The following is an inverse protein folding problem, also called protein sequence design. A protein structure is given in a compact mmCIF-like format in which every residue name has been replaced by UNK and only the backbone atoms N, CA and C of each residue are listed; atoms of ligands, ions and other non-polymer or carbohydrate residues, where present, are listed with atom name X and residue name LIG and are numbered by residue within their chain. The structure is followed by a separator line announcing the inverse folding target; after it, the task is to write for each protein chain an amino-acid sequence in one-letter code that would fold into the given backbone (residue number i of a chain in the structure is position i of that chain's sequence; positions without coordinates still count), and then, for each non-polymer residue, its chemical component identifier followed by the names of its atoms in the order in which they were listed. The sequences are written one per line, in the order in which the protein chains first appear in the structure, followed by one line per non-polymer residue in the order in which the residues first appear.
data_IF_208225018388
#
_entry.id   IF_208225018388
#
_cell.length_a   1.000
_cell.length_b   1.000
_cell.length_c   1.000
_cell.angle_alpha   90.00
_cell.angle_beta   90.00
_cell.angle_gamma   90.00
#
_symmetry.space_group_name_H-M   'P 1'
#
loop_
_entity.id
_entity.type
_entity.pdbx_description
1 polymer ?
#
# COMPACT_ATOMS: atom_id res chain seq x y z
N UNK A 1 37.07 -33.75 -0.45
CA UNK A 1 37.98 -33.35 0.55
C UNK A 1 37.34 -31.76 1.77
N UNK A 2 36.69 -31.18 1.39
CA UNK A 2 35.75 -29.94 2.05
C UNK A 2 35.67 -30.56 3.55
N UNK A 3 34.88 -31.53 3.73
CA UNK A 3 34.34 -32.05 5.23
C UNK A 3 35.89 -32.39 6.20
N UNK A 4 36.54 -32.63 5.64
CA UNK A 4 37.57 -33.02 6.90
C UNK A 4 38.23 -32.18 7.63
N UNK A 5 38.23 -30.77 7.00
CA UNK A 5 38.87 -29.27 7.13
C UNK A 5 38.32 -28.80 8.57
N UNK A 6 36.65 -29.14 8.68
CA UNK A 6 36.03 -28.30 9.23
C UNK A 6 35.86 -29.33 10.98
N UNK A 7 36.09 -30.87 10.84
CA UNK A 7 36.04 -31.65 12.05
C UNK A 7 37.11 -31.74 12.70
N UNK A 8 38.36 -31.02 12.19
CA UNK A 8 39.46 -31.03 12.75
C UNK A 8 39.98 -29.36 13.40
N UNK A 9 39.00 -28.72 13.05
CA UNK A 9 39.46 -27.10 13.30
C UNK A 9 38.34 -26.60 14.37
N UNK A 10 37.27 -27.76 14.97
CA UNK A 10 36.43 -27.82 16.10
C UNK A 10 37.18 -28.77 17.32
N UNK A 11 38.21 -29.44 17.08
CA UNK A 11 38.81 -30.11 18.25
C UNK A 11 39.42 -29.13 19.06
N UNK A 12 39.87 -28.42 17.86
CA UNK A 12 41.21 -26.83 19.07
C UNK A 12 40.47 -25.95 19.86
N UNK A 13 38.85 -25.97 20.21
CA UNK A 13 38.05 -24.97 20.21
C UNK A 13 37.76 -25.11 21.52
N UNK A 14 38.54 -24.56 22.43
CA UNK A 14 37.67 -24.60 23.71
C UNK A 14 36.01 -24.24 23.82
N UNK A 15 35.26 -25.49 23.89
CA UNK A 15 33.66 -25.33 24.06
C UNK A 15 33.92 -24.06 25.35
N UNK A 16 33.01 -23.08 24.75
CA UNK A 16 32.88 -22.13 25.89
C UNK A 16 30.90 -22.05 25.60
N UNK A 17 30.16 -22.43 26.85
CA UNK A 17 28.66 -22.47 26.76
C UNK A 17 29.01 -21.07 26.43
N UNK A 18 27.89 -20.83 25.80
CA UNK A 18 27.46 -19.26 25.47
C UNK A 18 25.72 -19.44 25.09
N UNK A 19 25.63 -18.02 26.14
CA UNK A 19 23.60 -18.28 25.99
C UNK A 19 23.08 -17.32 24.91
N UNK A 20 22.85 -18.30 23.92
CA UNK A 20 22.12 -17.87 22.58
C UNK A 20 20.95 -16.94 23.28
N UNK A 21 20.13 -16.81 24.33
CA UNK A 21 18.86 -16.14 24.29
C UNK A 21 19.50 -14.26 24.93
N UNK A 22 20.55 -14.36 25.51
CA UNK A 22 21.40 -13.24 25.70
C UNK A 22 21.85 -12.44 24.49
N UNK A 23 22.25 -12.91 23.55
CA UNK A 23 22.73 -13.03 22.58
C UNK A 23 22.00 -12.44 21.34
N UNK A 24 20.66 -13.46 21.51
CA UNK A 24 19.52 -13.13 20.33
C UNK A 24 18.86 -11.64 21.07
N UNK A 25 18.54 -11.32 22.68
CA UNK A 25 17.74 -10.92 23.27
C UNK A 25 18.98 -9.35 22.91
N UNK A 26 20.27 -9.38 22.65
CA UNK A 26 21.10 -8.40 23.27
C UNK A 26 21.30 -7.68 21.51
N UNK A 27 20.70 -8.68 20.24
CA UNK A 27 20.66 -8.27 19.44
C UNK A 27 19.37 -7.10 18.54
N UNK A 28 18.24 -8.51 19.35
CA UNK A 28 17.20 -7.80 19.15
C UNK A 28 16.87 -5.85 19.78
N UNK A 29 17.34 -6.03 20.74
CA UNK A 29 17.50 -4.44 21.73
C UNK A 29 17.93 -3.54 21.22
N UNK A 30 19.45 -3.81 20.03
CA UNK A 30 20.04 -3.11 19.16
C UNK A 30 19.56 -2.94 17.94
N UNK A 31 18.36 -3.92 17.66
CA UNK A 31 17.91 -3.57 16.28
C UNK A 31 16.76 -2.26 16.94
N UNK A 32 15.72 -2.62 17.61
CA UNK A 32 14.84 -1.44 18.24
C UNK A 32 15.03 -0.72 18.53
N UNK A 33 16.42 -0.37 18.68
CA UNK A 33 17.26 1.39 19.15
C UNK A 33 17.41 1.49 17.62
N UNK A 34 17.92 0.90 16.92
CA UNK A 34 18.15 1.27 15.62
C UNK A 34 17.47 2.16 14.73
N UNK A 35 16.25 1.06 14.87
CA UNK A 35 14.64 1.37 14.03
C UNK A 35 14.33 2.58 14.44
N UNK A 36 14.10 2.65 16.02
CA UNK A 36 13.94 3.72 16.94
C UNK A 36 14.72 5.17 16.02
N UNK A 37 16.07 5.47 16.18
CA UNK A 37 16.50 6.06 16.13
C UNK A 37 16.30 6.34 14.31
N UNK A 38 16.57 5.43 13.48
CA UNK A 38 16.47 6.00 12.13
C UNK A 38 14.67 6.34 11.99
N UNK A 39 13.99 6.41 12.63
CA UNK A 39 12.70 6.49 12.81
C UNK A 39 12.27 8.26 13.32
N UNK A 40 13.20 8.24 13.97
CA UNK A 40 13.43 10.09 15.02
C UNK A 40 14.01 10.97 13.50
N UNK A 41 14.75 10.40 13.02
CA UNK A 41 15.62 10.86 11.98
C UNK A 41 15.00 11.14 10.24
N UNK A 42 14.37 9.90 9.85
CA UNK A 42 13.39 9.48 9.24
C UNK A 42 12.24 9.38 9.01
N UNK A 43 11.41 9.83 10.13
CA UNK A 43 9.95 10.08 9.89
C UNK A 43 9.45 10.79 9.97
N UNK A 44 8.30 11.31 9.19
CA UNK A 44 7.38 12.05 8.68
C UNK A 44 6.57 13.10 9.99
N UNK A 45 6.83 14.10 10.06
CA UNK A 45 5.82 14.53 11.69
C UNK A 45 3.95 13.74 11.07
N UNK A 46 3.75 13.49 12.42
CA UNK A 46 2.29 13.43 12.57
C UNK A 46 1.64 14.22 11.88
N UNK A 47 0.83 13.60 10.74
CA UNK A 47 -0.20 14.10 10.18
C UNK A 47 -1.96 13.91 10.78
N UNK A 48 -2.62 14.83 11.03
CA UNK A 48 -4.25 14.75 10.89
C UNK A 48 -4.58 13.43 10.16
N UNK A 49 -5.79 12.74 10.72
CA UNK A 49 -6.05 11.39 9.82
C UNK A 49 -6.54 11.87 8.91
N UNK A 50 -6.57 11.13 7.53
CA UNK A 50 -7.93 11.51 6.81
C UNK A 50 -9.24 11.43 7.13
N UNK A 51 -9.83 12.17 6.75
CA UNK A 51 -11.36 11.92 6.59
C UNK A 51 -12.04 12.78 5.75
N UNK A 52 -13.35 12.10 5.38
CA UNK A 52 -13.72 12.61 4.31
C UNK A 52 -14.36 13.79 4.67
N UNK A 53 -14.81 14.55 5.96
CA UNK A 53 -15.21 16.19 5.81
C UNK A 53 -13.70 16.72 6.04
N UNK A 54 -12.76 16.22 6.54
CA UNK A 54 -11.60 17.23 5.59
C UNK A 54 -10.91 17.10 4.26
N UNK A 55 -11.24 15.82 3.48
CA UNK A 55 -11.17 15.87 2.09
C UNK A 55 -11.74 16.58 1.15
N UNK A 56 -13.15 16.52 1.34
CA UNK A 56 -14.06 17.30 0.84
C UNK A 56 -14.26 18.87 0.84
N UNK A 57 -13.51 19.08 2.75
CA UNK A 57 -13.31 20.86 2.85
C UNK A 57 -12.15 21.41 2.11
N UNK A 58 -10.70 20.77 2.52
CA UNK A 58 -9.72 21.28 1.70
C UNK A 58 -9.31 21.11 0.31
N UNK A 59 -10.00 19.52 -0.11
CA UNK A 59 -9.89 19.56 -1.72
C UNK A 59 -11.15 19.32 -2.62
N UNK A 60 -12.15 20.21 -2.55
CA UNK A 60 -13.51 19.90 -3.23
C UNK A 60 -13.42 19.47 -4.19
N UNK A 61 -12.80 20.25 -5.39
CA UNK A 61 -12.14 19.75 -6.75
C UNK A 61 -12.08 18.32 -7.09
N UNK A 62 -10.90 17.87 -6.01
CA UNK A 62 -10.33 16.58 -6.19
C UNK A 62 -11.44 15.59 -5.70
N UNK A 63 -12.43 15.98 -4.81
CA UNK A 63 -13.20 15.11 -4.05
C UNK A 63 -14.56 14.90 -4.78
N UNK A 64 -14.53 16.01 -5.60
CA UNK A 64 -16.07 15.91 -6.26
C UNK A 64 -15.32 14.80 -7.78
N UNK A 65 -14.49 15.08 -8.54
CA UNK A 65 -13.42 13.89 -9.43
C UNK A 65 -13.89 12.34 -8.77
N UNK A 66 -13.36 12.76 -7.50
CA UNK A 66 -13.47 10.90 -6.97
C UNK A 66 -14.89 10.22 -6.92
N UNK A 67 -15.78 11.46 -6.45
CA UNK A 67 -17.09 10.90 -6.31
C UNK A 67 -17.61 10.72 -7.98
N UNK A 68 -17.41 11.26 -8.73
CA UNK A 68 -18.17 11.24 -10.31
C UNK A 68 -17.37 9.85 -10.71
N UNK A 69 -15.62 9.51 -10.32
CA UNK A 69 -15.02 7.99 -10.97
C UNK A 69 -16.08 6.78 -10.07
N UNK A 70 -16.55 7.08 -8.64
CA UNK A 70 -17.05 6.21 -8.10
C UNK A 70 -18.61 5.88 -8.65
N UNK A 71 -19.26 7.29 -8.79
CA UNK A 71 -20.45 6.81 -9.69
C UNK A 71 -20.43 6.44 -11.35
N UNK A 72 -19.26 6.79 -11.70
CA UNK A 72 -18.96 5.69 -12.92
C UNK A 72 -18.37 4.32 -12.89
N UNK A 73 -18.60 3.86 -11.66
CA UNK A 73 -17.08 2.44 -10.94
C UNK A 73 -15.94 2.55 -11.63
N UNK A 74 -15.53 3.87 -11.96
CA UNK A 74 -14.28 3.94 -12.25
C UNK A 74 -13.05 4.43 -11.39
N UNK A 75 -13.58 4.26 -10.08
CA UNK A 75 -12.98 4.85 -8.55
C UNK A 75 -11.56 3.54 -8.84
N UNK A 76 -10.74 4.09 -7.61
CA UNK A 76 -9.25 2.80 -7.56
C UNK A 76 -10.05 1.73 -6.94
N UNK A 77 -11.01 1.59 -6.05
CA UNK A 77 -11.95 0.07 -5.59
C UNK A 77 -12.49 -0.11 -6.58
N UNK A 78 -12.84 0.40 -7.84
CA UNK A 78 -13.21 -0.18 -9.34
C UNK A 78 -12.78 -1.24 -9.82
N UNK A 79 -11.54 -1.03 -9.80
CA UNK A 79 -10.28 -1.88 -10.32
C UNK A 79 -10.30 -2.96 -9.99
N UNK A 80 -10.98 -3.30 -8.80
CA UNK A 80 -11.18 -4.95 -8.31
C UNK A 80 -11.66 -5.89 -9.52
N UNK A 81 -12.88 -4.69 -10.06
CA UNK A 81 -13.51 -5.70 -11.29
C UNK A 81 -14.87 -6.66 -10.75
N UNK A 82 -15.22 -7.03 -11.95
CA UNK A 82 -16.53 -8.12 -10.99
C UNK A 82 -16.30 -9.70 -10.24
N UNK A 83 -16.35 -10.16 -9.37
CA UNK A 83 -17.84 -9.59 -9.12
C UNK A 83 -17.43 -8.70 -7.71
N UNK A 84 -16.13 -8.07 -7.43
CA UNK A 84 -16.41 -7.32 -6.55
C UNK A 84 -17.06 -5.69 -7.00
N UNK A 85 -16.92 -5.47 -8.19
CA UNK A 85 -17.52 -4.39 -8.41
C UNK A 85 -17.95 -4.31 -10.12
N UNK A 86 -18.76 -3.10 -10.21
CA UNK A 86 -18.99 -3.04 -11.56
C UNK A 86 -18.12 -2.29 -12.71
N UNK A 87 -16.90 -1.98 -11.96
CA UNK A 87 -15.95 -1.20 -12.70
C UNK A 87 -15.25 -1.87 -13.96
N UNK A 88 -14.34 -1.82 -14.15
CA UNK A 88 -13.48 -2.41 -16.12
C UNK A 88 -12.53 -2.92 -15.55
N UNK A 89 -11.74 -2.77 -14.01
CA UNK A 89 -10.80 -3.65 -13.80
C UNK A 89 -11.38 -4.87 -13.50
N UNK A 90 -10.28 -5.66 -13.67
CA UNK A 90 -10.07 -7.16 -12.98
C UNK A 90 -8.71 -7.99 -12.72
N UNK A 91 -7.60 -7.23 -12.43
CA UNK A 91 -6.09 -7.47 -12.71
C UNK A 91 -5.89 -8.09 -11.40
N UNK A 92 -6.94 -7.65 -10.36
CA UNK A 92 -6.92 -8.60 -8.82
C UNK A 92 -7.78 -9.67 -8.51
N UNK A 93 -8.65 -10.21 -9.46
CA UNK A 93 -9.72 -10.61 -9.26
C UNK A 93 -8.97 -12.23 -9.04
N UNK A 94 -8.42 -12.74 -9.46
CA UNK A 94 -7.82 -13.90 -9.46
C UNK A 94 -7.08 -13.66 -7.88
N UNK A 95 -6.01 -12.78 -7.15
CA UNK A 95 -5.49 -12.87 -6.22
C UNK A 95 -6.78 -12.66 -5.23
N UNK A 96 -7.27 -11.95 -5.35
CA UNK A 96 -8.86 -11.61 -4.74
C UNK A 96 -9.71 -12.96 -3.75
N UNK A 97 -9.68 -13.86 -5.14
CA UNK A 97 -10.28 -15.28 -5.05
C UNK A 97 -9.80 -16.22 -4.05
N UNK A 98 -7.90 -16.40 -4.35
CA UNK A 98 -7.32 -16.89 -3.69
C UNK A 98 -7.16 -16.24 -2.20
N UNK A 99 -6.97 -15.02 -1.78
CA UNK A 99 -7.02 -14.58 -0.36
C UNK A 99 -8.69 -14.67 0.11
N UNK A 100 -9.75 -14.90 -0.18
CA UNK A 100 -11.01 -15.36 0.57
C UNK A 100 -11.71 -13.72 0.47
N UNK A 101 -10.98 -13.16 -0.52
CA UNK A 101 -12.12 -11.72 -0.57
C UNK A 101 -13.67 -12.06 -0.87
N UNK A 102 -14.58 -11.91 0.05
CA UNK A 102 -15.77 -12.53 -1.07
C UNK A 102 -16.70 -11.54 -0.71
N UNK A 103 -16.53 -10.00 -0.17
CA UNK A 103 -17.64 -8.90 -0.48
C UNK A 103 -17.17 -8.21 -1.45
N UNK A 104 -18.34 -8.06 -2.85
CA UNK A 104 -18.27 -7.56 -3.95
C UNK A 104 -18.75 -6.31 -3.40
N UNK A 105 -17.93 -5.33 -4.44
CA UNK A 105 -18.23 -3.63 -3.65
C UNK A 105 -19.00 -3.17 -5.19
N UNK A 106 -19.65 -2.68 -5.02
CA UNK A 106 -20.42 -1.51 -6.25
C UNK A 106 -20.69 -0.08 -5.40
N UNK A 107 -19.24 0.61 -5.95
CA UNK A 107 -18.76 2.05 -5.46
C UNK A 107 -19.82 2.84 -5.62
N UNK A 108 -20.78 2.38 -7.13
CA UNK A 108 -21.89 3.75 -7.37
C UNK A 108 -22.74 3.59 -6.27
N UNK A 109 -23.11 2.55 -5.96
CA UNK A 109 -24.50 1.77 -5.23
C UNK A 109 -23.56 2.43 -3.88
N UNK A 110 -23.19 2.11 -3.02
CA UNK A 110 -22.53 2.24 -1.75
C UNK A 110 -21.81 3.59 -1.82
N UNK A 111 -21.12 3.87 -2.11
CA UNK A 111 -20.72 5.06 -2.26
C UNK A 111 -21.10 6.80 -2.00
N UNK A 112 -22.40 6.47 -3.76
CA UNK A 112 -22.59 7.69 -4.13
C UNK A 112 -24.25 7.38 -4.09
N UNK A 113 -24.93 6.67 -4.50
CA UNK A 113 -26.55 7.08 -5.01
C UNK A 113 -27.07 6.40 -3.61
N UNK A 114 -26.60 5.32 -2.65
CA UNK A 114 -27.21 5.37 -1.30
C UNK A 114 -27.27 5.85 -0.57
N UNK A 115 -26.02 6.98 -0.16
CA UNK A 115 -25.94 8.15 0.60
C UNK A 115 -26.81 9.69 0.34
N UNK A 116 -27.11 9.68 -1.65
CA UNK A 116 -27.58 10.34 -2.12
C UNK A 116 -29.25 10.29 -1.37
N UNK A 117 -29.53 8.60 -2.16
CA UNK A 117 -31.11 8.56 -1.70
C UNK A 117 -31.28 8.88 -0.20
N UNK A 118 -30.89 8.73 0.84
CA UNK A 118 -30.83 9.20 2.30
C UNK A 118 -31.14 10.31 2.59
N UNK A 119 -30.10 11.34 1.65
CA UNK A 119 -30.36 12.77 1.62
C UNK A 119 -31.42 13.31 0.86
N UNK A 120 -31.92 12.48 -0.25
CA UNK A 120 -32.89 13.30 -0.83
C UNK A 120 -34.22 12.67 -0.17
N UNK A 121 -34.58 11.97 1.37
CA UNK A 121 -35.62 12.15 1.97
C UNK A 121 -35.52 13.47 2.46
N UNK A 122 -34.36 14.08 3.12
CA UNK A 122 -34.36 15.41 3.70
C UNK A 122 -34.56 16.07 3.08
N UNK A 123 -33.69 16.33 1.33
CA UNK A 123 -33.77 17.76 0.81
C UNK A 123 -34.37 17.05 -0.88
N UNK A 124 -35.82 17.20 -0.88
CA UNK A 124 -36.26 16.78 -2.02
C UNK A 124 -35.94 17.26 -3.95
N UNK A 125 -35.36 18.15 -3.20
CA UNK A 125 -34.72 18.65 -4.86
C UNK A 125 -33.85 18.01 -5.60
N UNK A 126 -33.24 16.70 -4.90
CA UNK A 126 -32.04 15.99 -5.02
C UNK A 126 -32.38 15.03 -5.99
N UNK A 127 -33.95 14.50 -5.70
CA UNK A 127 -34.83 13.62 -6.38
C UNK A 127 -35.22 13.84 -7.44
N UNK A 128 -35.58 15.04 -8.13
CA UNK A 128 -35.14 14.52 -9.50
C UNK A 128 -33.75 14.28 -10.57
N UNK A 129 -33.13 14.77 -10.04
CA UNK A 129 -31.61 14.30 -10.55
C UNK A 129 -31.46 13.04 -10.27
N UNK A 130 -31.53 12.20 -9.14
CA UNK A 130 -31.06 10.72 -9.10
C UNK A 130 -32.29 10.60 -10.06
N UNK A 131 -33.50 10.44 -10.10
CA UNK A 131 -34.37 9.62 -11.01
C UNK A 131 -34.20 9.95 -12.61
N UNK A 132 -33.49 11.06 -12.72
CA UNK A 132 -33.02 10.71 -14.30
C UNK A 132 -31.44 9.96 -14.82
N UNK A 133 -30.84 10.60 -13.30
CA UNK A 133 -29.68 9.33 -13.70
C UNK A 133 -30.29 8.06 -13.62
N UNK A 134 -30.67 7.68 -12.71
CA UNK A 134 -31.30 5.97 -12.64
C UNK A 134 -32.12 5.71 -13.66
N UNK A 135 -33.01 6.36 -14.17
CA UNK A 135 -33.63 6.18 -15.65
C UNK A 135 -32.88 6.16 -16.77
N UNK A 136 -31.97 6.46 -17.03
CA UNK A 136 -31.07 6.96 -18.17
C UNK A 136 -29.98 6.01 -18.23
N UNK A 137 -29.81 5.42 -19.79
CA UNK A 137 -29.08 3.84 -20.11
C UNK A 137 -28.02 4.02 -19.43
N UNK A 138 -27.03 2.95 -19.17
CA UNK A 138 -25.66 2.80 -18.53
C UNK A 138 -24.81 3.50 -19.07
N UNK A 139 -25.05 3.75 -20.95
CA UNK A 139 -24.04 4.29 -21.70
C UNK A 139 -24.13 5.43 -21.65
N UNK A 140 -25.49 6.28 -21.84
CA UNK A 140 -25.35 7.63 -21.06
C UNK A 140 -25.04 8.15 -20.04
N UNK A 141 -24.73 7.21 -18.64
CA UNK A 141 -24.67 7.77 -17.27
C UNK A 141 -23.50 7.59 -17.58
N UNK A 142 -22.50 6.92 -18.20
CA UNK A 142 -21.09 7.02 -18.16
C UNK A 142 -20.50 7.93 -19.30
N UNK A 143 -21.39 8.78 -19.77
CA UNK A 143 -21.19 9.57 -21.30
C UNK A 143 -21.35 10.98 -20.27
N UNK A 144 -22.18 11.43 -19.42
CA UNK A 144 -22.38 12.34 -18.89
C UNK A 144 -21.28 11.82 -17.58
N UNK A 145 -21.19 11.07 -16.92
CA UNK A 145 -19.70 11.05 -15.64
C UNK A 145 -18.36 11.52 -16.40
N UNK A 146 -17.68 10.49 -17.13
CA UNK A 146 -16.43 10.95 -18.53
C UNK A 146 -16.71 12.04 -18.66
N UNK A 147 -17.70 12.89 -19.33
CA UNK A 147 -17.69 14.63 -19.61
C UNK A 147 -17.51 15.29 -18.10
N UNK A 148 -18.05 15.14 -17.35
CA UNK A 148 -17.89 15.88 -15.93
C UNK A 148 -16.69 15.71 -15.29
N UNK A 149 -16.17 14.51 -14.86
CA UNK A 149 -14.75 14.00 -14.48
C UNK A 149 -13.57 15.22 -15.85
N UNK A 150 -14.16 14.65 -16.86
CA UNK A 150 -12.93 15.87 -17.79
C UNK A 150 -13.02 16.87 -17.46
N UNK A 151 -14.16 17.46 -17.35
CA UNK A 151 -14.05 18.80 -17.13
C UNK A 151 -13.50 19.75 -15.84
N UNK A 152 -13.83 18.54 -14.44
CA UNK A 152 -13.54 18.94 -13.69
C UNK A 152 -11.61 18.85 -13.37
N UNK A 153 -11.16 17.46 -13.90
CA UNK A 153 -9.67 17.77 -13.98
C UNK A 153 -9.17 18.81 -14.64
N UNK A 154 -9.48 18.94 -15.84
CA UNK A 154 -8.86 19.67 -17.02
C UNK A 154 -9.24 21.44 -15.99
N UNK A 155 -10.62 21.74 -15.77
CA UNK A 155 -10.88 22.95 -15.65
C UNK A 155 -11.69 22.99 -14.43
N UNK A 156 -11.88 22.15 -13.68
CA UNK A 156 -12.10 22.61 -12.53
C UNK A 156 -11.65 23.75 -11.87
N UNK A 157 -12.58 24.41 -10.80
CA UNK A 157 -12.18 25.66 -10.22
C UNK A 157 -13.28 25.73 -8.80
N UNK A 158 -12.76 26.27 -7.64
CA UNK A 158 -13.27 25.90 -6.50
C UNK A 158 -13.34 27.61 -5.93
N UNK A 159 -14.14 27.93 -6.18
CA UNK A 159 -14.33 29.52 -5.02
C UNK A 159 -15.76 29.66 -3.93
N UNK A 160 -14.86 30.03 -3.21
CA UNK A 160 -16.57 29.94 -1.65
C UNK A 160 -16.83 28.58 -1.61
N UNK A 161 -15.75 27.33 -1.35
CA UNK A 161 -16.32 26.30 -1.42
C UNK A 161 -17.42 25.44 -2.54
N UNK A 162 -17.74 26.40 -3.97
CA UNK A 162 -18.18 26.00 -4.15
C UNK A 162 -17.78 25.86 -5.74
N UNK A 163 -17.17 24.17 -6.65
CA UNK A 163 -17.06 23.92 -7.25
C UNK A 163 -17.44 24.44 -8.95
N UNK A 164 -17.01 25.09 -9.91
CA UNK A 164 -17.48 25.50 -10.91
C UNK A 164 -16.23 24.73 -12.24
N UNK A 165 -17.20 24.32 -13.34
CA UNK A 165 -16.60 23.78 -14.74
C UNK A 165 -17.51 24.34 -15.68
N UNK A 166 -16.92 24.80 -16.32
CA UNK A 166 -17.42 24.87 -17.91
C UNK A 166 -18.82 24.44 -18.54
N UNK A 167 -19.40 25.04 -18.82
CA UNK A 167 -20.65 24.34 -19.48
C UNK A 167 -21.04 22.99 -20.44
N UNK A 168 -21.41 21.99 -20.44
CA UNK A 168 -21.15 20.41 -21.03
C UNK A 168 -22.06 19.80 -21.03
N UNK A 169 -22.30 18.55 -21.77
CA UNK A 169 -23.23 17.54 -21.73
C UNK A 169 -23.08 16.90 -20.25
N UNK A 170 -23.21 17.04 -19.10
CA UNK A 170 -23.15 16.06 -17.99
C UNK A 170 -24.10 15.56 -17.35
N UNK A 171 -25.78 15.74 -18.03
CA UNK A 171 -27.01 15.42 -17.51
C UNK A 171 -26.93 15.76 -16.06
N UNK A 172 -27.49 15.15 -14.95
CA UNK A 172 -27.66 15.49 -13.68
C UNK A 172 -26.78 15.24 -13.08
N UNK A 173 -25.10 14.84 -13.21
CA UNK A 173 -24.19 14.30 -12.66
C UNK A 173 -23.60 15.88 -11.62
N UNK A 174 -23.57 16.67 -12.04
CA UNK A 174 -22.85 18.11 -11.43
C UNK A 174 -24.48 18.18 -10.46
N UNK A 175 -25.23 18.16 -10.52
CA UNK A 175 -26.57 18.43 -9.28
C UNK A 175 -25.97 17.36 -8.16
N UNK A 176 -25.70 15.78 -8.56
CA UNK A 176 -25.76 14.21 -8.05
C UNK A 176 -24.39 14.66 -7.07
N UNK A 177 -23.24 15.02 -7.71
CA UNK A 177 -21.81 15.37 -7.40
C UNK A 177 -21.57 16.60 -6.25
N UNK A 178 -22.69 17.45 -6.71
CA UNK A 178 -22.32 19.03 -5.63
C UNK A 178 -22.75 18.78 -4.25
N UNK A 179 -24.30 17.62 -4.59
CA UNK A 179 -24.93 16.81 -3.48
C UNK A 179 -24.17 16.10 -2.29
N UNK A 180 -23.35 15.40 -3.28
CA UNK A 180 -22.51 14.46 -2.62
C UNK A 180 -21.24 15.34 -1.98
N UNK A 181 -21.06 16.23 -2.64
CA UNK A 181 -19.27 17.29 -1.07
C UNK A 181 -20.20 17.63 -1.19
N UNK A 182 -21.34 18.24 -0.73
CA UNK A 182 -22.10 18.98 0.60
C UNK A 182 -22.20 17.83 1.59
N UNK A 183 -22.57 16.80 1.48
CA UNK A 183 -23.00 15.50 2.34
C UNK A 183 -21.33 15.59 3.02
N UNK A 184 -20.33 15.52 2.25
CA UNK A 184 -19.18 15.01 2.52
C UNK A 184 -18.46 16.02 3.71
N UNK A 185 -18.80 17.85 2.89
CA UNK A 185 -18.21 19.12 4.32
C UNK A 185 -19.36 19.06 5.36
N UNK A 186 -19.96 18.24 5.55
CA UNK A 186 -21.20 18.38 6.13
C UNK A 186 -20.90 17.59 7.59
N UNK A 187 -20.20 16.41 6.87
CA UNK A 187 -20.12 14.88 7.82
C UNK A 187 -21.05 13.92 7.56
N UNK A 188 -21.81 14.39 6.94
CA UNK A 188 -23.11 13.15 6.99
C UNK A 188 -22.57 12.16 6.34
N UNK A 189 -22.26 12.31 4.61
CA UNK A 189 -21.66 10.73 3.93
C UNK A 189 -20.76 10.00 5.10
N UNK A 190 -20.55 10.19 5.97
CA UNK A 190 -19.55 9.94 6.91
C UNK A 190 -20.35 8.67 8.10
N UNK A 191 -21.39 9.42 8.61
CA UNK A 191 -22.27 8.59 9.08
C UNK A 191 -23.25 7.65 7.87
N UNK A 192 -23.37 7.96 6.90
CA UNK A 192 -24.31 7.55 5.59
C UNK A 192 -23.78 5.89 5.24
N UNK A 193 -22.36 6.22 5.15
CA UNK A 193 -21.17 5.42 4.86
C UNK A 193 -21.16 3.83 6.07
N UNK A 194 -21.17 4.37 7.25
CA UNK A 194 -21.02 3.70 8.91
C UNK A 194 -22.36 2.95 8.98
N UNK A 195 -23.70 3.20 8.55
CA UNK A 195 -24.67 2.96 8.96
C UNK A 195 -24.63 1.64 8.09
N UNK A 196 -25.49 0.48 8.89
CA UNK A 196 -25.94 -0.77 8.76
C UNK A 196 -27.26 -0.93 8.68
N UNK A 197 -27.92 -0.92 7.53
CA UNK A 197 -29.22 -1.13 7.15
C UNK A 197 -30.54 -2.67 8.25
N UNK A 198 -29.08 -3.23 8.23
CA UNK A 198 -29.78 -4.60 8.98
C UNK A 198 -29.34 -4.97 10.37
N UNK A 199 -28.80 -3.81 11.06
CA UNK A 199 -28.97 -3.96 12.16
C UNK A 199 -28.44 -2.77 13.34
N UNK A 200 -29.41 -1.69 13.36
CA UNK A 200 -29.40 -1.07 13.85
C UNK A 200 -28.58 -0.21 14.78
N UNK A 201 -27.89 -1.38 15.33
CA UNK A 201 -27.05 -0.63 16.34
C UNK A 201 -25.36 -1.32 16.11
N UNK A 202 -25.29 -1.93 15.16
CA UNK A 202 -23.60 -1.83 14.87
C UNK A 202 -23.45 -0.94 13.61
N UNK A 203 -22.36 -0.62 14.29
CA UNK A 203 -21.24 0.41 12.80
C UNK A 203 -21.01 -0.42 12.44
N UNK A 204 -21.05 -0.33 10.36
CA UNK A 204 -19.83 -1.08 10.08
C UNK A 204 -19.09 0.04 9.30
N UNK A 205 -17.99 0.03 9.60
CA UNK A 205 -16.96 1.18 9.03
C UNK A 205 -16.24 0.62 7.83
N UNK A 206 -16.78 -0.55 7.00
CA UNK A 206 -16.23 -1.04 5.85
C UNK A 206 -16.27 0.23 4.60
N UNK A 207 -17.28 0.50 4.40
CA UNK A 207 -17.56 1.24 3.25
C UNK A 207 -17.10 2.66 3.40
N UNK A 208 -17.16 3.21 4.70
CA UNK A 208 -16.14 4.58 4.92
C UNK A 208 -14.56 4.42 4.67
N UNK A 209 -14.01 3.10 5.36
CA UNK A 209 -12.72 3.14 5.07
C UNK A 209 -11.84 2.67 3.65
N UNK A 210 -13.28 2.15 3.04
CA UNK A 210 -13.00 2.17 1.30
C UNK A 210 -13.04 3.11 0.95
N UNK A 211 -13.79 4.08 0.54
CA UNK A 211 -13.89 5.05 0.15
C UNK A 211 -12.67 6.06 0.40
N UNK A 212 -11.86 6.15 1.53
CA UNK A 212 -10.77 6.54 1.89
C UNK A 212 -9.45 6.28 1.40
N UNK A 213 -9.44 4.72 1.26
CA UNK A 213 -8.05 3.98 0.50
C UNK A 213 -8.59 4.11 -1.03
N UNK A 214 -9.19 4.62 -1.66
CA UNK A 214 -9.47 4.34 -2.97
C UNK A 214 -8.51 6.05 -3.31
N UNK A 215 -9.21 6.72 -4.28
CA UNK A 215 -8.58 8.08 -4.66
C UNK A 215 -7.96 8.51 -3.80
N UNK A 216 -8.84 8.94 -2.40
CA UNK A 216 -8.35 9.88 -1.77
C UNK A 216 -7.37 9.98 -0.62
N UNK A 217 -7.06 8.65 -0.41
CA UNK A 217 -5.35 8.27 0.46
C UNK A 217 -4.21 8.14 -0.62
N UNK A 218 -4.85 7.91 -2.07
CA UNK A 218 -3.55 8.01 -3.46
C UNK A 218 -3.61 9.35 -3.71
N UNK A 219 -4.26 10.76 -3.55
CA UNK A 219 -4.03 11.95 -3.49
C UNK A 219 -3.24 12.57 -2.10
N UNK A 220 -3.74 12.49 -1.14
CA UNK A 220 -2.65 12.15 -0.03
C UNK A 220 -1.40 11.99 -0.08
N UNK A 221 -1.45 10.31 -0.16
CA UNK A 221 0.29 9.92 -0.47
C UNK A 221 0.99 10.06 -1.76
N UNK A 222 0.25 10.31 -3.20
CA UNK A 222 1.45 10.71 -4.20
C UNK A 222 1.97 12.10 -3.67
N UNK A 223 1.92 13.18 -3.29
CA UNK A 223 2.96 14.51 -3.41
C UNK A 223 4.05 13.99 -2.07
N UNK A 224 4.02 12.94 -0.98
CA UNK A 224 5.02 12.26 -0.54
C UNK A 224 5.11 11.45 -0.71
N UNK A 225 5.46 11.23 -1.95
CA UNK A 225 6.12 9.64 -2.90
C UNK A 225 6.04 8.58 -2.00
N UNK A 226 4.82 8.40 -1.40
CA UNK A 226 4.23 7.29 -0.27
C UNK A 226 3.49 5.92 -1.11
N UNK A 227 3.41 6.43 -3.01
CA UNK A 227 3.33 5.05 -3.92
C UNK A 227 3.56 3.70 -3.58
N UNK A 228 3.36 2.60 -4.28
CA UNK A 228 4.33 1.88 -4.35
C UNK A 228 5.61 1.91 -5.13
N UNK A 229 5.02 2.52 -6.15
CA UNK A 229 6.18 2.84 -7.28
C UNK A 229 7.21 3.67 -7.30
N UNK A 230 6.70 4.60 -6.38
CA UNK A 230 7.81 5.87 -5.79
C UNK A 230 9.08 5.77 -4.62
N UNK A 231 9.44 6.23 -4.78
CA UNK A 231 10.76 6.30 -3.69
C UNK A 231 11.01 6.41 -2.66
N UNK A 232 10.21 7.47 -1.89
CA UNK A 232 9.09 7.89 -0.98
C UNK A 232 8.77 7.02 0.31
N UNK A 233 8.40 5.97 -0.06
CA UNK A 233 8.01 4.68 0.73
C UNK A 233 9.37 4.66 1.84
N UNK A 234 10.50 4.92 1.30
CA UNK A 234 11.86 4.65 2.26
C UNK A 234 11.92 5.82 3.59
N UNK A 235 11.47 6.92 3.21
CA UNK A 235 11.52 7.88 3.92
C UNK A 235 10.91 8.41 4.71
N UNK A 236 9.31 8.37 3.87
CA UNK A 236 8.01 8.40 5.41
C UNK A 236 7.31 7.86 4.68
N UNK A 237 6.88 6.37 4.99
CA UNK A 237 6.54 5.28 5.14
C UNK A 237 4.90 5.75 5.79
N UNK A 238 4.94 6.03 6.94
CA UNK A 238 4.23 6.95 7.52
C UNK A 238 3.94 7.73 8.28
N UNK A 239 2.76 8.97 8.75
CA UNK A 239 3.66 9.85 9.71
C UNK A 239 3.34 9.23 10.98
N UNK A 240 4.83 9.70 11.66
CA UNK A 240 5.11 8.73 13.50
C UNK A 240 5.28 7.66 13.44
N UNK A 241 5.29 6.83 12.30
CA UNK A 241 6.20 5.43 12.09
C UNK A 241 7.32 5.34 11.78
N UNK A 242 8.36 4.12 11.40
CA UNK A 242 9.50 3.76 10.96
C UNK A 242 9.39 3.85 9.84
N UNK A 243 9.92 4.50 9.13
CA UNK A 243 10.16 4.70 7.23
C UNK A 243 9.84 2.92 7.26
N UNK A 244 9.21 2.89 5.40
CA UNK A 244 9.13 1.02 5.25
C UNK A 244 10.20 0.61 4.77
N UNK A 245 11.45 0.79 5.26
CA UNK A 245 12.73 0.28 4.31
C UNK A 245 12.47 -1.39 4.10
N UNK A 246 11.62 -2.01 4.54
CA UNK A 246 11.49 -3.30 3.99
C UNK A 246 10.79 -3.31 3.34
N UNK A 247 9.84 -2.31 2.37
CA UNK A 247 9.48 -2.44 0.92
C UNK A 247 10.58 -1.58 0.17
N UNK A 248 12.02 -1.80 0.31
CA UNK A 248 12.88 -1.08 -0.60
C UNK A 248 12.93 -2.64 -1.67
N UNK A 249 13.11 -3.53 -1.34
CA UNK A 249 12.56 -4.93 -2.28
C UNK A 249 11.74 -4.65 -3.32
N UNK A 250 10.31 -5.24 -2.86
CA UNK A 250 9.25 -4.35 -3.42
C UNK A 250 8.95 -3.00 -4.56
N UNK A 251 9.60 -1.78 -4.21
CA UNK A 251 9.32 -0.63 -4.50
C UNK A 251 10.64 -0.22 -5.55
N UNK A 252 12.10 -1.15 -5.44
CA UNK A 252 12.96 -1.12 -6.48
C UNK A 252 11.99 -2.15 -7.62
N UNK A 253 11.75 -3.31 -7.80
CA UNK A 253 10.89 -4.18 -8.14
C UNK A 253 9.61 -3.36 -9.69
N UNK A 254 9.26 -2.18 -8.42
CA UNK A 254 8.71 -1.73 -9.41
C UNK A 254 9.05 -0.46 -10.47
N UNK A 255 10.33 -0.56 -10.22
CA UNK A 255 10.74 0.82 -11.34
C UNK A 255 11.40 -0.09 -12.81
N UNK A 256 11.12 -1.48 -12.48
CA UNK A 256 11.48 -2.49 -13.69
C UNK A 256 10.58 -2.12 -14.99
N UNK A 257 10.71 -1.83 -15.55
CA UNK A 257 10.04 -1.21 -17.05
C UNK A 257 8.64 -2.13 -17.30
N UNK A 258 9.44 -3.28 -17.27
CA UNK A 258 7.92 -4.36 -17.94
C UNK A 258 7.27 -4.71 -16.38
N UNK A 259 7.48 -4.02 -15.32
CA UNK A 259 6.71 -3.99 -14.18
C UNK A 259 5.92 -2.75 -14.35
N UNK A 260 6.32 -2.02 -14.13
CA UNK A 260 5.58 -0.38 -14.53
C UNK A 260 4.71 -0.21 -15.34
N UNK A 261 5.09 -0.87 -16.37
CA UNK A 261 3.63 -1.15 -17.40
C UNK A 261 2.81 -1.72 -17.84
N UNK A 262 3.08 -3.28 -17.03
CA UNK A 262 1.96 -3.85 -16.77
C UNK A 262 1.07 -3.15 -15.85
N UNK A 263 -0.37 -4.11 -16.35
CA UNK A 263 -2.06 -3.95 -15.76
C UNK A 263 -1.82 -4.29 -14.81
N UNK A 264 -1.26 -5.55 -14.69
CA UNK A 264 -0.51 -6.35 -13.36
C UNK A 264 0.30 -5.68 -12.67
N UNK A 265 1.04 -4.60 -12.38
CA UNK A 265 2.40 -4.16 -11.61
C UNK A 265 2.18 -5.36 -10.07
N UNK A 266 1.15 -5.22 -8.92
CA UNK A 266 1.08 -5.48 -7.86
C UNK A 266 1.30 -7.28 -8.21
N UNK A 267 1.09 -7.57 -8.87
CA UNK A 267 0.69 -9.27 -8.83
C UNK A 267 2.15 -9.65 -9.62
N UNK A 268 2.85 -9.12 -9.97
CA UNK A 268 4.57 -9.14 -10.73
C UNK A 268 5.24 -8.80 -9.49
N UNK A 269 5.17 -7.69 -9.12
CA UNK A 269 6.18 -7.51 -8.48
C UNK A 269 6.09 -8.26 -6.88
N UNK A 270 4.95 -8.57 -6.42
CA UNK A 270 4.18 -9.75 -5.49
C UNK A 270 5.32 -10.98 -5.83
N UNK A 271 4.91 -11.44 -6.94
CA UNK A 271 5.41 -12.45 -7.11
C UNK A 271 7.07 -12.67 -7.72
N UNK A 272 7.60 -11.77 -8.11
CA UNK A 272 9.08 -11.75 -7.95
C UNK A 272 9.42 -11.55 -6.88
N UNK A 273 9.12 -10.81 -5.65
CA UNK A 273 9.61 -10.69 -4.50
C UNK A 273 9.30 -11.55 -3.84
N UNK A 274 8.49 -12.57 -3.75
CA UNK A 274 7.83 -14.19 -3.38
C UNK A 274 9.16 -14.91 -3.90
N UNK A 275 9.21 -15.00 -5.39
CA UNK A 275 10.67 -15.97 -6.00
C UNK A 275 11.57 -15.63 -5.10
N UNK A 276 11.70 -14.49 -5.07
CA UNK A 276 13.46 -14.13 -4.49
C UNK A 276 13.61 -14.45 -3.20
N UNK A 277 12.62 -14.37 -2.42
CA UNK A 277 12.71 -14.39 -0.99
C UNK A 277 12.64 -16.21 -0.91
N UNK A 278 11.90 -16.99 -1.97
CA UNK A 278 11.92 -18.59 -2.38
C UNK A 278 13.31 -19.09 -2.24
N UNK A 279 13.93 -17.99 -2.95
CA UNK A 279 15.37 -18.49 -3.32
C UNK A 279 16.34 -18.14 -2.32
N UNK A 280 16.16 -16.91 -1.67
CA UNK A 280 16.96 -16.94 -0.60
C UNK A 280 16.81 -17.76 0.68
N UNK A 281 15.44 -18.45 0.72
CA UNK A 281 14.78 -19.72 1.91
C UNK A 281 15.34 -20.84 1.58
N UNK A 282 16.00 -20.97 0.26
CA UNK A 282 15.95 -22.67 -0.12
C UNK A 282 17.76 -22.68 -0.42
N UNK A 283 18.48 -21.56 -0.48
CA UNK A 283 20.02 -21.30 -0.46
C UNK A 283 20.55 -22.38 0.29
N UNK A 284 20.19 -23.12 1.35
CA UNK A 284 21.13 -23.87 1.98
C UNK A 284 20.81 -25.38 1.21
N UNK A 285 20.31 -25.38 0.40
CA UNK A 285 19.67 -26.58 0.04
C UNK A 285 19.90 -26.74 -1.53
N UNK A 286 20.19 -25.40 -2.30
CA UNK A 286 20.72 -25.47 -3.69
C UNK A 286 21.58 -25.81 -3.88
N UNK A 287 22.25 -26.82 -4.79
CA UNK A 287 23.54 -27.14 -5.18
C UNK A 287 24.90 -26.17 -5.65
N UNK A 288 25.44 -25.64 -5.40
CA UNK A 288 26.51 -24.56 -5.49
C UNK A 288 26.24 -23.40 -4.75
N UNK A 289 24.66 -23.03 -4.65
CA UNK A 289 24.45 -21.67 -3.63
C UNK A 289 24.72 -22.09 -2.33
N UNK A 290 24.46 -22.77 -1.73
CA UNK A 290 25.37 -23.36 -0.16
C UNK A 290 26.74 -22.95 -0.28
N UNK A 291 27.01 -23.14 -1.04
CA UNK A 291 29.41 -23.30 -1.31
C UNK A 291 29.22 -21.36 -0.99
N UNK A 292 28.69 -20.30 -2.05
CA UNK A 292 28.89 -19.01 -2.10
C UNK A 292 28.98 -18.02 -0.75
N UNK A 293 28.87 -18.31 0.14
CA UNK A 293 29.55 -18.42 1.45
C UNK A 293 31.04 -18.21 1.68
N UNK A 294 31.39 -19.78 1.11
CA UNK A 294 32.91 -20.32 1.23
C UNK A 294 33.34 -19.89 -0.11
N UNK A 295 32.85 -19.32 -1.15
CA UNK A 295 34.05 -18.89 -2.30
C UNK A 295 33.92 -17.59 -1.48
N UNK A 296 33.27 -16.63 -1.25
CA UNK A 296 33.45 -15.38 -1.07
C UNK A 296 34.18 -15.13 0.29
N UNK A 297 34.36 -16.34 0.87
CA UNK A 297 35.06 -16.02 2.12
C UNK A 297 34.93 -15.18 3.57
N UNK A 298 33.52 -15.62 3.76
CA UNK A 298 32.83 -14.83 4.76
C UNK A 298 32.96 -15.67 6.49
N UNK A 299 33.47 -16.84 6.34
CA UNK A 299 34.03 -17.46 7.03
C UNK A 299 35.33 -17.12 7.43
N UNK A 300 36.54 -16.33 6.97
CA UNK A 300 37.35 -15.56 7.22
C UNK A 300 36.92 -14.61 8.10
N UNK A 301 35.86 -13.52 8.09
CA UNK A 301 35.45 -12.45 8.74
C UNK A 301 34.93 -12.89 10.19
N UNK A 302 34.40 -13.68 9.92
CA UNK A 302 34.03 -14.70 11.60
C UNK A 302 34.70 -14.97 12.26
N UNK A 303 35.92 -15.92 11.50
CA UNK A 303 36.81 -16.41 12.54
C UNK A 303 38.22 -15.94 12.54
N UNK A 304 38.08 -14.34 12.46
CA UNK A 304 39.19 -13.32 12.43
C UNK A 304 40.38 -13.84 13.26
N UNK A 305 39.90 -14.17 14.25
CA UNK A 305 41.09 -13.78 15.57
C UNK A 305 41.37 -15.86 15.47
N UNK A 306 40.77 -16.64 14.92
CA UNK A 306 40.88 -17.94 14.90
C UNK A 306 42.58 -17.83 14.02
N UNK A 307 42.09 -17.41 12.71
CA UNK A 307 43.29 -17.30 11.84
C UNK A 307 44.30 -16.63 12.06
N UNK A 308 43.72 -15.69 12.78
CA UNK A 308 45.21 -14.40 13.56
C UNK A 308 45.78 -15.66 14.71
N UNK A 309 45.23 -16.28 15.26
CA UNK A 309 46.26 -16.71 16.50
C UNK A 309 47.36 -17.47 15.80
N UNK A 310 46.52 -18.81 14.84
CA UNK A 310 47.14 -19.86 13.84
C UNK A 310 48.09 -19.42 13.00
N UNK A 311 48.02 -18.10 12.54
CA UNK A 311 48.97 -17.65 11.66
C UNK A 311 50.26 -17.34 12.91
N UNK A 312 49.80 -16.76 14.09
CA UNK A 312 50.95 -16.27 14.96
C UNK A 312 51.69 -17.50 15.70
N UNK A 313 50.45 -19.04 15.68
CA UNK A 313 51.23 -19.80 16.14
C UNK A 313 51.90 -20.47 15.74
N UNK A 314 51.80 -20.79 14.39
CA UNK A 314 52.79 -20.85 13.35
C UNK A 314 54.55 -20.22 12.62
N UNK A 315 53.86 -19.24 13.20
CA UNK A 315 55.33 -17.96 13.33
C UNK A 315 56.00 -18.67 14.34
N UNK A 316 55.33 -18.36 15.51
CA UNK A 316 56.70 -18.92 16.80
C UNK A 316 56.83 -20.30 16.65
N UNK A 317 56.40 -21.12 16.13
CA UNK A 317 56.74 -22.80 15.90
C UNK A 317 57.91 -22.26 14.94
N UNK A 318 57.98 -22.05 13.84
CA UNK A 318 58.93 -21.76 12.98
C UNK A 318 60.22 -21.04 14.03
N UNK A 319 60.10 -20.01 14.88
CA UNK A 319 61.47 -19.37 15.44
C UNK A 319 61.80 -20.39 16.29
N UNK A 320 61.13 -21.16 16.90
CA UNK A 320 61.58 -21.81 17.57
C UNK A 320 62.31 -23.25 17.32
N UNK A 321 62.50 -23.55 16.06
CA UNK A 321 63.29 -24.77 14.85
C UNK A 321 62.30 -25.81 15.63
N UNK A 322 61.33 -25.93 15.87
CA UNK A 322 60.37 -26.71 16.31
C UNK A 322 59.55 -27.82 14.79
N UNK A 323 60.01 -28.03 13.98
CA UNK A 323 59.32 -28.58 12.61
C UNK A 323 58.30 -30.16 13.06
#
# INVERSE_FOLDING_TARGET
MASRMDDEMVKDYKYVPEDFMKHLMGTLGIIVVLVLVLAAIFGVPEKPPLTIKGYATQHPVAFEAVATRDLNGQGRIANYGPPYNNGTGYVESDLQKISGIWHPINAEQEFILKPLSMAASINPSISPALRTFESASRAQQIIWANNYEKALTTHGSSASGKVTVPAGNYGPVPTLINATLQLGKSGLMSGALTRNPSVVTRFNNQNYLLFLQGDPMHDAASPLQLLGEQWGIIHAAVPGYPAAWWMTIPTWIYQWPFVANSPAADALALSIGFAFWLVLALTPWIPGWNRVPRYLGVYRLIWKDFYYNRAKAQKDSEKRGIS
#
